data_IF_953939878039
#
_entry.id   IF_953939878039
#
_cell.length_a   1.000
_cell.length_b   1.000
_cell.length_c   1.000
_cell.angle_alpha   90.00
_cell.angle_beta   90.00
_cell.angle_gamma   90.00
#
_symmetry.space_group_name_H-M   'P 1'
#
loop_
_entity.id
_entity.type
_entity.pdbx_description
1 polymer ?
#
# COMPACT_ATOMS: atom_id res chain seq x y z
N UNK A 1 -5.04 3.78 28.95
CA UNK A 1 -4.40 2.73 29.51
C UNK A 1 -4.93 1.20 29.09
N UNK A 2 -6.68 1.80 28.47
CA UNK A 2 -7.23 0.02 28.04
C UNK A 2 -6.35 -0.03 26.63
N UNK A 3 -6.30 1.27 25.70
CA UNK A 3 -5.72 1.42 24.17
C UNK A 3 -4.23 1.22 23.94
N UNK A 4 -3.70 0.55 24.70
CA UNK A 4 -2.24 0.38 24.70
C UNK A 4 -1.32 -0.72 25.41
N UNK A 5 -2.51 -1.57 26.20
CA UNK A 5 -1.76 -2.19 27.33
C UNK A 5 -3.20 -3.83 27.00
N UNK A 6 -4.85 -3.76 26.51
CA UNK A 6 -5.14 -4.43 26.52
C UNK A 6 -5.89 -4.67 24.50
N UNK A 7 -6.31 -3.21 24.20
CA UNK A 7 -6.68 -3.40 22.66
C UNK A 7 -5.11 -2.65 22.63
N UNK A 8 -4.48 -3.93 21.78
CA UNK A 8 -3.20 -3.71 21.41
C UNK A 8 -2.40 -4.14 20.06
N UNK A 9 -3.70 -5.05 19.43
CA UNK A 9 -3.96 -4.92 17.83
C UNK A 9 -5.24 -5.39 17.29
N UNK A 10 -5.43 -5.52 15.88
CA UNK A 10 -6.06 -5.44 15.41
C UNK A 10 -6.69 -7.51 15.08
N UNK A 11 -7.13 -7.95 14.54
CA UNK A 11 -7.68 -8.99 14.50
C UNK A 11 -7.97 -9.73 13.37
N UNK A 12 -8.04 -10.57 12.70
CA UNK A 12 -8.43 -11.20 11.11
C UNK A 12 -7.88 -9.93 9.61
N UNK A 13 -8.50 -10.91 8.96
CA UNK A 13 -8.40 -10.30 7.03
C UNK A 13 -10.06 -10.64 6.52
N UNK A 14 -10.43 -9.73 6.04
CA UNK A 14 -11.58 -9.94 5.57
C UNK A 14 -11.21 -9.38 3.92
N UNK A 15 -11.66 -10.98 2.83
CA UNK A 15 -11.43 -11.03 1.62
C UNK A 15 -12.88 -11.61 0.38
N UNK A 16 -12.98 -10.86 -0.18
CA UNK A 16 -14.09 -11.14 -1.16
C UNK A 16 -14.00 -10.96 -2.47
N UNK A 17 -14.64 -11.73 -3.24
CA UNK A 17 -14.19 -11.77 -4.72
C UNK A 17 -14.71 -10.39 -5.53
N UNK A 18 -13.53 -10.22 -6.38
CA UNK A 18 -13.75 -9.41 -7.28
C UNK A 18 -15.08 -8.65 -8.19
N UNK A 19 -14.98 -10.37 -8.87
CA UNK A 19 -16.54 -10.35 -9.73
C UNK A 19 -17.57 -11.01 -9.24
N UNK A 20 -18.31 -11.54 -8.04
CA UNK A 20 -18.83 -12.23 -7.36
C UNK A 20 -20.20 -11.57 -6.32
N UNK A 21 -20.84 -11.80 -6.52
CA UNK A 21 -21.65 -10.95 -5.49
C UNK A 21 -23.47 -11.95 -5.43
N UNK A 22 -23.86 -11.69 -3.53
CA UNK A 22 -24.54 -12.56 -3.22
C UNK A 22 -26.28 -12.18 -3.80
N UNK A 23 -27.42 -13.47 -3.71
CA UNK A 23 -28.53 -12.74 -4.42
C UNK A 23 -29.28 -11.23 -3.86
N UNK A 24 -28.30 -10.85 -2.49
CA UNK A 24 -29.11 -9.37 -2.04
C UNK A 24 -28.39 -8.47 -2.80
N UNK A 25 -26.96 -8.96 -3.47
CA UNK A 25 -26.57 -7.82 -3.84
C UNK A 25 -25.25 -7.36 -3.12
N UNK A 26 -24.72 -7.97 -2.46
CA UNK A 26 -23.86 -7.86 -1.36
C UNK A 26 -22.29 -8.41 -1.95
N UNK A 27 -21.24 -8.12 -1.71
CA UNK A 27 -19.58 -8.89 -2.05
C UNK A 27 -19.98 -10.32 -1.17
N UNK A 28 -19.59 -11.78 -2.26
CA UNK A 28 -19.39 -13.09 -2.13
C UNK A 28 -17.96 -13.01 -1.26
N UNK A 29 -18.01 -13.04 0.43
CA UNK A 29 -16.70 -13.45 0.93
C UNK A 29 -16.14 -14.74 0.91
N UNK A 30 -14.83 -14.86 0.27
CA UNK A 30 -13.97 -15.83 0.59
C UNK A 30 -13.07 -16.13 2.05
N UNK A 31 -12.75 -14.76 2.84
CA UNK A 31 -12.47 -14.79 3.69
C UNK A 31 -12.84 -13.85 5.28
N UNK A 32 -14.09 -14.16 6.26
CA UNK A 32 -14.83 -13.45 6.95
C UNK A 32 -14.78 -13.85 8.65
N UNK A 33 -15.70 -12.91 9.15
CA UNK A 33 -15.66 -13.12 10.43
C UNK A 33 -14.29 -12.89 11.85
N UNK A 34 -14.69 -12.86 12.56
CA UNK A 34 -13.71 -12.96 13.93
C UNK A 34 -14.14 -13.64 14.66
N UNK A 35 -13.35 -14.76 14.88
CA UNK A 35 -11.95 -15.42 14.02
C UNK A 35 -12.14 -15.89 12.88
N UNK A 36 -11.10 -15.45 11.67
CA UNK A 36 -11.61 -15.45 10.70
C UNK A 36 -11.75 -16.84 9.76
N UNK A 37 -13.27 -16.89 9.13
CA UNK A 37 -13.24 -18.47 8.73
C UNK A 37 -13.18 -17.89 6.76
N UNK A 38 -13.39 -19.47 6.11
CA UNK A 38 -13.34 -19.42 4.58
C UNK A 38 -12.14 -20.07 3.86
N UNK A 39 -11.90 -19.82 3.43
CA UNK A 39 -11.10 -20.22 2.16
C UNK A 39 -9.47 -19.58 2.16
N UNK A 40 -9.45 -18.92 2.78
CA UNK A 40 -8.14 -18.30 3.37
C UNK A 40 -7.76 -19.04 4.36
N UNK A 41 -6.37 -19.60 4.37
CA UNK A 41 -5.80 -20.76 5.61
C UNK A 41 -4.95 -19.15 6.47
N UNK A 42 -5.68 -18.63 7.55
CA UNK A 42 -4.89 -17.56 8.43
C UNK A 42 -4.66 -18.22 9.77
N UNK A 43 -3.44 -18.73 9.67
CA UNK A 43 -2.71 -19.70 10.86
C UNK A 43 -2.25 -18.03 11.86
N UNK A 44 -1.76 -16.83 11.47
CA UNK A 44 -1.44 -15.95 12.46
C UNK A 44 -2.73 -14.77 11.86
N UNK A 45 -3.96 -14.37 12.21
CA UNK A 45 -4.67 -13.20 12.52
C UNK A 45 -4.57 -11.95 12.90
N UNK A 46 -3.19 -11.72 13.82
CA UNK A 46 -3.24 -10.65 14.90
C UNK A 46 -2.75 -9.51 13.95
N UNK A 47 -2.87 -8.64 13.90
CA UNK A 47 -2.38 -7.55 12.98
C UNK A 47 -1.58 -6.23 14.46
N UNK A 48 -0.55 -6.40 14.90
CA UNK A 48 0.26 -5.71 15.43
C UNK A 48 0.90 -4.78 14.74
N UNK A 49 1.11 -4.36 13.35
CA UNK A 49 1.72 -3.60 12.48
C UNK A 49 0.62 -3.49 11.14
N UNK A 50 0.33 -2.18 11.47
CA UNK A 50 -0.78 -1.73 10.22
C UNK A 50 -1.21 -0.27 10.22
N UNK A 51 -2.48 0.16 9.02
CA UNK A 51 -2.38 1.55 8.92
C UNK A 51 -3.01 2.73 10.23
N UNK A 52 -4.08 1.63 10.90
CA UNK A 52 -4.51 2.28 12.10
C UNK A 52 -4.05 1.82 13.55
N UNK A 53 -2.47 2.38 13.58
CA UNK A 53 -2.80 1.91 15.42
C UNK A 53 -2.82 2.68 16.14
N UNK A 54 -2.56 2.11 17.28
CA UNK A 54 -2.30 3.10 18.39
C UNK A 54 -0.64 4.03 18.23
N UNK A 55 -0.78 5.07 18.98
CA UNK A 55 0.53 5.28 18.89
C UNK A 55 1.67 5.03 19.73
N UNK A 56 1.51 4.16 20.33
CA UNK A 56 2.18 3.40 20.90
C UNK A 56 1.04 2.21 21.95
N UNK A 57 1.80 0.81 21.88
CA UNK A 57 1.25 -0.58 22.87
C UNK A 57 2.38 -1.27 23.30
N UNK A 58 2.01 -1.29 24.54
CA UNK A 58 3.32 -2.18 25.51
C UNK A 58 2.20 -3.26 25.35
N UNK A 59 2.73 -4.60 25.18
CA UNK A 59 2.70 -5.95 24.74
C UNK A 59 3.50 -6.66 25.57
N UNK A 60 2.99 -8.43 25.77
CA UNK A 60 3.70 -9.14 26.34
C UNK A 60 3.97 -8.66 28.14
N UNK A 61 4.92 -8.84 28.98
CA UNK A 61 4.92 -8.85 30.52
C UNK A 61 4.41 -9.89 31.58
N UNK A 62 4.16 -9.47 32.57
CA UNK A 62 4.35 -10.60 33.69
C UNK A 62 2.38 -11.01 33.82
N UNK A 63 2.38 -12.22 34.43
CA UNK A 63 0.58 -12.33 34.65
C UNK A 63 0.15 -13.05 33.49
N UNK A 64 0.33 -13.65 32.20
CA UNK A 64 -0.33 -14.16 31.32
C UNK A 64 -0.87 -13.01 30.34
N UNK A 65 -2.07 -14.33 29.53
CA UNK A 65 -2.70 -14.03 28.61
C UNK A 65 -3.73 -12.06 29.19
N UNK A 66 -3.43 -11.19 28.57
CA UNK A 66 -4.02 -9.54 28.26
C UNK A 66 -5.03 -9.50 27.65
N UNK A 67 -3.74 -9.18 25.86
CA UNK A 67 -4.35 -8.37 25.24
C UNK A 67 -5.51 -9.37 24.51
N UNK A 68 -6.73 -8.28 23.71
CA UNK A 68 -7.53 -9.18 23.55
C UNK A 68 -7.56 -9.28 22.33
N UNK A 69 -7.78 -10.63 21.93
CA UNK A 69 -7.93 -10.79 20.39
C UNK A 69 -9.60 -10.56 19.85
N UNK A 70 -10.50 -11.54 20.75
CA UNK A 70 -11.81 -10.73 20.60
C UNK A 70 -12.76 -11.38 21.80
N UNK A 71 -13.74 -11.39 21.51
CA UNK A 71 -15.26 -11.20 22.79
C UNK A 71 -15.96 -12.75 22.03
N UNK A 72 -15.59 -13.80 23.56
CA UNK A 72 -15.39 -15.08 23.03
C UNK A 72 -16.70 -15.81 24.13
N UNK A 73 -18.01 -15.80 24.36
CA UNK A 73 -18.86 -16.71 25.24
C UNK A 73 -18.63 -17.90 25.68
N UNK A 74 -17.94 -18.14 24.87
CA UNK A 74 -17.06 -19.90 25.66
C UNK A 74 -16.20 -19.77 26.37
N UNK A 75 -15.30 -18.46 26.56
CA UNK A 75 -14.41 -18.51 27.40
C UNK A 75 -15.27 -18.28 28.70
N UNK A 76 -14.45 -18.50 29.65
CA UNK A 76 -14.77 -18.23 31.53
C UNK A 76 -14.59 -16.63 31.34
N UNK A 77 -13.92 -15.98 30.97
CA UNK A 77 -13.73 -14.31 31.01
C UNK A 77 -14.21 -13.94 29.98
N UNK A 78 -15.25 -14.57 29.24
CA UNK A 78 -16.09 -14.02 27.57
C UNK A 78 -15.62 -13.04 27.11
N UNK A 79 -14.30 -13.26 26.64
CA UNK A 79 -12.98 -13.07 26.17
C UNK A 79 -11.68 -14.14 25.63
N UNK A 80 -10.89 -14.16 24.61
CA UNK A 80 -10.13 -14.89 24.01
C UNK A 80 -9.26 -13.58 24.41
N UNK A 81 -8.09 -14.13 24.98
CA UNK A 81 -6.63 -13.05 25.05
C UNK A 81 -5.59 -13.85 24.69
N UNK A 82 -4.70 -13.01 24.60
CA UNK A 82 -2.85 -13.60 23.51
C UNK A 82 -2.07 -12.65 24.58
N UNK A 83 -1.07 -13.79 24.41
CA UNK A 83 0.60 -12.81 25.03
C UNK A 83 1.62 -12.66 23.98
N UNK A 84 1.51 -11.40 23.31
CA UNK A 84 2.80 -11.14 21.98
C UNK A 84 3.61 -12.11 22.53
N UNK A 85 4.52 -12.80 21.38
CA UNK A 85 6.02 -13.57 21.31
C UNK A 85 6.53 -12.91 20.66
N UNK A 86 5.83 -12.45 19.10
CA UNK A 86 6.87 -11.48 18.45
C UNK A 86 8.21 -11.01 18.34
N UNK A 87 8.87 -11.08 17.27
CA UNK A 87 10.36 -10.31 18.17
C UNK A 87 10.42 -8.78 17.59
N UNK A 88 9.31 -8.22 17.13
CA UNK A 88 8.90 -6.59 17.04
C UNK A 88 9.18 -6.57 18.27
N UNK A 89 9.10 -4.52 18.14
CA UNK A 89 9.30 -3.85 19.46
C UNK A 89 10.47 -3.90 20.46
N UNK A 90 10.42 -2.96 21.11
CA UNK A 90 11.88 -2.39 21.90
C UNK A 90 11.57 -2.97 23.54
N UNK A 91 12.94 -3.83 23.96
CA UNK A 91 12.29 -3.89 25.64
C UNK A 91 11.84 -2.72 26.56
N UNK A 92 11.04 -2.65 27.29
CA UNK A 92 10.56 -1.47 28.30
C UNK A 92 10.58 -1.81 29.13
N UNK A 93 10.76 -3.58 29.68
CA UNK A 93 10.94 -3.49 30.98
C UNK A 93 12.08 -3.20 32.28
N UNK A 94 13.35 -2.67 31.81
CA UNK A 94 14.17 -1.93 32.48
C UNK A 94 12.98 -0.17 33.37
N UNK A 95 14.20 0.30 34.50
CA UNK A 95 13.76 1.33 34.92
C UNK A 95 13.70 2.21 33.90
N UNK A 96 15.03 2.33 33.26
CA UNK A 96 15.63 3.39 32.82
C UNK A 96 14.64 2.98 31.31
N UNK A 97 14.45 2.40 30.89
CA UNK A 97 13.40 2.19 29.39
C UNK A 97 12.38 3.04 29.55
N UNK A 98 11.68 2.25 30.79
CA UNK A 98 9.91 3.07 31.14
C UNK A 98 10.38 4.42 31.17
N UNK A 99 11.38 4.91 32.14
CA UNK A 99 11.22 6.30 32.01
C UNK A 99 11.51 7.25 30.56
N UNK A 100 12.35 6.47 29.92
CA UNK A 100 12.53 7.31 28.76
C UNK A 100 11.60 7.19 27.66
N UNK A 101 10.96 6.15 27.90
CA UNK A 101 9.37 6.06 27.18
C UNK A 101 8.14 6.88 27.81
N UNK A 102 8.25 7.21 29.30
CA UNK A 102 7.06 8.02 29.73
C UNK A 102 7.63 9.15 28.79
N UNK A 103 9.08 9.55 29.37
CA UNK A 103 9.53 11.05 28.85
C UNK A 103 8.74 11.41 27.00
N UNK A 104 9.71 10.50 26.06
CA UNK A 104 9.15 10.41 24.86
C UNK A 104 7.49 10.24 24.62
N UNK A 105 6.74 9.63 25.26
CA UNK A 105 5.42 9.54 24.92
C UNK A 105 4.55 10.23 26.31
N UNK A 106 5.42 11.05 26.97
CA UNK A 106 4.54 11.85 27.78
C UNK A 106 3.72 11.12 28.75
N UNK A 107 3.98 10.05 29.01
CA UNK A 107 2.80 9.28 29.73
C UNK A 107 3.45 8.56 31.21
N UNK A 108 2.85 8.99 31.98
CA UNK A 108 3.57 8.56 33.24
C UNK A 108 3.64 7.39 33.99
N UNK A 109 2.48 6.95 33.37
CA UNK A 109 1.82 5.14 33.60
C UNK A 109 2.41 3.74 32.85
N UNK A 110 3.34 4.42 32.18
CA UNK A 110 4.57 3.83 31.61
C UNK A 110 5.96 3.67 32.54
N UNK A 111 6.00 4.14 33.63
CA UNK A 111 6.85 3.96 34.86
C UNK A 111 6.17 3.11 35.92
N UNK A 112 4.70 3.90 35.82
CA UNK A 112 4.28 3.22 37.69
C UNK A 112 3.42 1.80 37.25
N UNK A 113 3.34 1.53 36.15
CA UNK A 113 2.02 0.16 36.07
C UNK A 113 2.71 -1.26 36.22
N UNK A 114 2.32 -2.16 37.14
CA UNK A 114 2.97 -3.26 37.70
C UNK A 114 2.37 -3.84 36.01
N UNK A 115 1.46 -3.58 34.80
CA UNK A 115 1.18 -4.73 34.33
C UNK A 115 2.73 -4.73 32.96
N UNK A 116 3.84 -3.65 33.45
CA UNK A 116 4.74 -3.79 32.33
C UNK A 116 5.89 -4.67 33.82
N UNK A 117 6.96 -5.52 32.46
CA UNK A 117 7.56 -6.47 33.24
C UNK A 117 8.82 -6.79 32.58
N UNK A 118 9.88 -7.00 33.11
CA UNK A 118 11.41 -7.31 31.92
C UNK A 118 11.15 -7.84 30.65
N UNK A 119 9.87 -8.97 30.15
CA UNK A 119 9.49 -9.38 29.10
C UNK A 119 8.57 -8.20 28.22
N UNK A 120 8.14 -7.06 29.00
CA UNK A 120 7.33 -6.32 27.86
C UNK A 120 8.03 -5.68 26.89
N UNK A 121 7.40 -4.99 25.58
CA UNK A 121 7.90 -4.43 24.75
C UNK A 121 6.97 -3.55 24.78
N UNK A 122 7.65 -2.31 23.97
CA UNK A 122 6.86 -1.14 23.55
C UNK A 122 6.89 -1.05 21.91
N UNK A 123 5.87 -1.24 21.18
CA UNK A 123 5.92 -1.05 19.88
C UNK A 123 5.23 0.55 19.87
N UNK A 124 5.88 0.69 18.50
CA UNK A 124 5.42 2.34 18.25
C UNK A 124 6.17 2.36 16.44
N UNK A 125 5.85 3.33 15.53
CA UNK A 125 6.07 3.31 14.42
C UNK A 125 5.01 1.76 13.78
N UNK A 126 4.43 1.79 14.11
CA UNK A 126 3.63 -0.10 13.79
C UNK A 126 2.95 0.51 12.07
N UNK A 127 3.08 1.48 11.66
CA UNK A 127 2.34 1.72 10.11
C UNK A 127 3.56 1.03 8.83
N UNK A 128 2.81 0.46 8.23
CA UNK A 128 3.58 -0.69 7.09
C UNK A 128 4.52 0.69 6.13
N UNK A 129 4.14 1.74 6.06
CA UNK A 129 4.66 2.87 4.95
C UNK A 129 5.84 3.27 6.29
N UNK A 130 5.64 3.77 7.51
CA UNK A 130 6.51 4.25 8.12
C UNK A 130 7.77 3.22 8.61
N UNK A 131 7.65 2.22 8.62
CA UNK A 131 8.29 0.69 8.86
C UNK A 131 9.29 1.12 7.12
N UNK A 132 8.71 1.07 6.36
CA UNK A 132 9.60 0.76 5.23
C UNK A 132 10.62 2.51 4.81
N UNK A 133 10.12 3.30 5.34
CA UNK A 133 10.42 4.72 5.30
C UNK A 133 11.67 4.14 6.33
N UNK A 134 11.65 3.51 7.25
CA UNK A 134 12.65 3.97 8.78
C UNK A 134 13.76 3.01 8.43
N UNK A 135 13.69 2.10 6.87
CA UNK A 135 14.73 0.97 7.17
C UNK A 135 15.40 1.24 6.15
N UNK A 136 14.70 2.36 4.94
CA UNK A 136 15.07 2.34 3.43
C UNK A 136 14.56 3.85 2.67
N UNK A 137 15.19 4.63 3.61
CA UNK A 137 14.77 6.32 3.38
C UNK A 137 15.21 6.72 2.10
N UNK A 138 16.09 6.27 1.64
CA UNK A 138 16.46 6.28 -0.26
C UNK A 138 14.90 5.98 -1.13
N UNK A 139 14.59 5.17 -0.37
CA UNK A 139 13.11 4.69 -1.33
C UNK A 139 12.24 6.08 -1.16
N UNK A 140 11.08 6.06 -2.15
CA UNK A 140 9.69 6.77 -2.07
C UNK A 140 9.10 5.44 -2.32
N UNK A 141 8.19 5.70 -1.10
CA UNK A 141 7.13 5.06 -0.92
C UNK A 141 5.36 5.08 -1.41
N UNK A 142 4.56 4.03 -2.49
CA UNK A 142 3.41 3.95 -2.77
C UNK A 142 2.70 4.29 -1.84
N UNK A 143 1.47 5.63 -1.66
CA UNK A 143 0.88 5.44 -0.54
C UNK A 143 -0.24 4.85 0.16
N UNK A 144 -0.52 4.07 -1.06
CA UNK A 144 -1.49 2.78 -0.60
C UNK A 144 -0.86 1.51 -0.52
N UNK A 145 -0.06 1.09 1.23
CA UNK A 145 0.03 -0.16 0.78
C UNK A 145 -1.48 -1.34 0.73
N UNK A 146 -1.10 -2.41 1.03
CA UNK A 146 -2.13 -3.42 0.55
C UNK A 146 -1.90 -4.71 1.31
N UNK A 147 -2.49 -5.11 2.20
CA UNK A 147 -2.84 -6.61 3.12
C UNK A 147 -2.31 -7.95 1.96
N UNK A 148 -2.21 -8.96 1.94
CA UNK A 148 -1.56 -10.12 1.78
C UNK A 148 -1.65 -11.18 2.88
N UNK A 149 -2.42 -12.30 2.03
CA UNK A 149 -1.95 -13.68 3.30
C UNK A 149 -1.01 -14.09 2.76
N UNK A 150 -0.07 -14.85 3.53
CA UNK A 150 1.34 -15.68 2.55
C UNK A 150 1.43 -16.20 3.59
N UNK A 151 1.70 -18.27 3.39
CA UNK A 151 2.32 -18.74 4.29
C UNK A 151 1.48 -18.84 5.69
N UNK A 152 0.18 -19.11 5.77
CA UNK A 152 -0.70 -18.40 7.14
C UNK A 152 -0.11 -17.36 7.72
N UNK A 153 0.49 -16.42 6.99
CA UNK A 153 0.60 -15.26 7.76
C UNK A 153 -0.15 -13.58 6.98
N UNK A 154 -0.46 -12.88 8.11
CA UNK A 154 -0.84 -11.46 7.43
C UNK A 154 0.62 -10.25 7.08
N UNK A 155 0.63 -10.40 5.82
CA UNK A 155 1.37 -9.27 5.43
C UNK A 155 1.21 -8.01 4.44
N UNK A 156 2.02 -7.21 4.70
CA UNK A 156 1.52 -5.75 4.05
C UNK A 156 2.42 -5.74 2.92
N UNK A 157 2.00 -5.66 1.68
CA UNK A 157 3.12 -5.29 0.15
C UNK A 157 2.99 -3.51 0.31
N UNK A 158 4.00 -3.28 -0.06
CA UNK A 158 4.38 -1.72 0.17
C UNK A 158 5.25 -1.57 -1.51
N UNK A 159 4.89 -0.58 -1.97
CA UNK A 159 5.65 -0.53 -3.31
C UNK A 159 7.34 0.72 -3.13
N UNK A 160 8.16 0.22 -3.80
CA UNK A 160 9.34 1.23 -3.51
C UNK A 160 9.69 1.72 -4.93
N UNK A 161 10.05 3.05 -4.65
CA UNK A 161 10.16 3.77 -6.40
C UNK A 161 12.04 4.54 -6.28
N UNK A 162 12.72 4.23 -6.28
CA UNK A 162 13.80 5.20 -6.89
C UNK A 162 13.01 6.20 -7.92
N UNK A 163 13.93 7.64 -7.48
CA UNK A 163 13.20 8.91 -8.03
C UNK A 163 14.84 9.57 -8.01
N UNK A 164 14.98 10.13 -9.47
CA UNK A 164 15.36 11.78 -9.03
C UNK A 164 14.72 12.99 -10.24
N UNK A 165 15.30 14.03 -9.98
CA UNK A 165 14.83 15.01 -10.60
C UNK A 165 15.90 15.40 -11.93
N UNK A 166 16.71 14.79 -11.53
CA UNK A 166 18.01 14.90 -12.57
C UNK A 166 18.41 14.26 -14.11
N UNK A 167 17.39 13.71 -14.13
CA UNK A 167 17.51 12.53 -15.20
C UNK A 167 17.22 13.49 -16.75
N UNK A 168 18.18 13.52 -17.38
CA UNK A 168 18.74 14.52 -18.66
C UNK A 168 17.69 14.33 -19.26
N UNK A 169 16.63 15.50 -20.40
CA UNK A 169 16.11 15.24 -21.34
C UNK A 169 14.46 14.67 -21.20
N UNK A 170 14.42 14.90 -19.73
CA UNK A 170 12.91 14.16 -18.83
C UNK A 170 12.48 15.69 -19.05
N UNK A 171 11.13 15.17 -18.47
CA UNK A 171 9.78 16.13 -18.28
C UNK A 171 9.90 16.31 -16.74
N UNK A 172 10.29 17.09 -16.01
CA UNK A 172 9.76 17.62 -14.78
C UNK A 172 8.48 17.50 -14.28
N UNK A 173 8.01 16.72 -13.30
CA UNK A 173 6.63 16.65 -12.69
C UNK A 173 6.54 16.76 -11.22
N UNK A 174 5.51 17.61 -10.24
CA UNK A 174 5.85 17.68 -8.91
C UNK A 174 4.96 16.37 -8.66
N UNK A 175 5.52 15.03 -8.26
CA UNK A 175 5.28 13.89 -7.14
C UNK A 175 4.05 14.30 -6.72
N UNK A 176 3.61 15.31 -6.07
CA UNK A 176 2.44 15.52 -5.38
C UNK A 176 1.53 15.81 -5.95
N UNK A 177 1.80 16.84 -7.39
CA UNK A 177 0.35 17.06 -8.23
C UNK A 177 0.16 15.80 -8.90
N UNK A 178 0.99 14.90 -9.20
CA UNK A 178 0.61 14.06 -10.11
C UNK A 178 -0.06 12.60 -9.60
N UNK A 179 0.14 12.35 -8.10
CA UNK A 179 -0.35 11.40 -7.35
C UNK A 179 -1.66 11.79 -6.64
N UNK A 180 -1.87 13.18 -6.75
CA UNK A 180 -3.29 12.99 -5.75
C UNK A 180 -4.21 13.38 -6.89
N UNK A 181 -5.23 12.90 -5.95
CA UNK A 181 -6.68 12.22 -6.85
C UNK A 181 -7.60 11.94 -5.40
N UNK A 182 -8.91 11.46 -5.61
CA UNK A 182 -9.71 11.85 -4.21
C UNK A 182 -9.43 10.86 -3.29
N UNK A 183 -8.87 9.74 -3.37
CA UNK A 183 -8.75 8.81 -2.34
C UNK A 183 -6.98 9.51 -1.86
N UNK A 184 -6.23 9.84 -2.19
CA UNK A 184 -5.37 10.14 -1.49
C UNK A 184 -5.07 11.17 -0.76
N UNK A 185 -5.44 12.46 -1.33
CA UNK A 185 -6.00 13.57 -0.35
C UNK A 185 -5.95 13.68 1.76
N UNK A 186 -6.47 12.37 0.97
CA UNK A 186 -7.16 12.15 2.90
C UNK A 186 -5.52 11.49 3.34
N UNK A 187 -4.62 11.76 3.14
CA UNK A 187 -3.25 11.27 3.78
C UNK A 187 -2.35 12.27 3.59
N UNK A 188 -2.54 13.05 4.75
CA UNK A 188 -1.41 14.20 4.73
C UNK A 188 0.47 13.31 3.75
N UNK A 189 0.38 13.91 3.36
CA UNK A 189 2.13 14.09 2.25
C UNK A 189 2.86 14.95 2.51
N UNK A 190 3.41 15.47 3.12
CA UNK A 190 4.17 16.64 3.44
C UNK A 190 4.58 17.47 1.92
N UNK A 191 4.17 18.84 1.76
CA UNK A 191 4.47 19.66 0.53
C UNK A 191 5.69 20.47 0.59
N UNK A 192 6.25 19.24 0.67
CA UNK A 192 8.29 19.76 -0.02
C UNK A 192 7.68 19.75 -1.54
N UNK A 193 8.33 20.62 -2.00
CA UNK A 193 8.97 20.82 -3.66
C UNK A 193 9.48 19.57 -4.12
N UNK A 194 8.87 18.26 -4.22
CA UNK A 194 9.44 17.01 -4.91
C UNK A 194 9.34 17.09 -6.20
N UNK A 195 9.93 17.60 -6.95
CA UNK A 195 9.65 17.26 -8.65
C UNK A 195 10.48 15.80 -8.87
N UNK A 196 9.88 15.46 -9.93
CA UNK A 196 10.50 13.92 -10.26
C UNK A 196 10.91 13.67 -11.84
N UNK A 197 11.75 13.66 -12.18
CA UNK A 197 11.84 13.28 -13.76
C UNK A 197 12.15 11.60 -14.19
N UNK A 198 12.31 11.20 -13.56
CA UNK A 198 12.55 9.40 -13.20
C UNK A 198 11.82 8.87 -12.36
N UNK A 199 11.27 7.73 -12.33
CA UNK A 199 10.43 6.56 -11.66
C UNK A 199 10.99 5.53 -12.13
N UNK A 200 11.32 4.69 -11.09
CA UNK A 200 11.11 3.13 -11.43
C UNK A 200 10.33 2.22 -10.21
N UNK A 201 9.65 1.36 -10.54
CA UNK A 201 9.48 0.62 -9.18
C UNK A 201 10.01 -0.94 -9.28
N UNK A 202 10.86 -0.02 -8.58
CA UNK A 202 12.56 -0.82 -8.15
C UNK A 202 12.05 -1.97 -7.28
N UNK A 203 11.84 -1.45 -6.15
CA UNK A 203 11.77 -2.55 -4.89
C UNK A 203 9.94 -2.59 -4.82
N UNK A 204 10.16 -4.22 -3.95
CA UNK A 204 8.89 -4.47 -3.17
C UNK A 204 9.04 -4.74 -1.55
N UNK A 205 8.79 -3.98 -1.26
CA UNK A 205 8.60 -4.44 -0.01
C UNK A 205 7.63 -4.61 0.75
N UNK A 206 7.81 -6.12 1.97
CA UNK A 206 6.75 -6.71 2.41
C UNK A 206 7.47 -6.50 4.43
N UNK A 207 5.89 -6.02 5.28
CA UNK A 207 6.03 -5.74 6.05
C UNK A 207 4.70 -6.73 6.42
N UNK A 208 5.73 -7.42 7.84
CA UNK A 208 4.89 -8.76 8.61
C UNK A 208 3.76 -8.20 9.50
N UNK A 209 2.40 -8.73 9.25
CA UNK A 209 1.45 -7.66 10.34
C UNK A 209 1.95 -7.70 11.84
N UNK A 210 2.69 -9.18 12.07
CA UNK A 210 2.45 -9.97 13.45
C UNK A 210 3.80 -9.28 14.01
N UNK A 211 4.89 -9.12 13.53
CA UNK A 211 6.20 -8.64 14.19
C UNK A 211 6.85 -7.25 13.50
N UNK A 212 6.45 -7.11 12.46
CA UNK A 212 6.81 -5.53 11.84
C UNK A 212 8.12 -5.77 11.14
N UNK A 213 8.50 -7.31 10.74
CA UNK A 213 10.03 -7.27 10.41
C UNK A 213 9.38 -7.05 8.70
N UNK A 214 10.45 -6.07 8.45
CA UNK A 214 10.71 -5.48 6.75
C UNK A 214 11.42 -6.19 6.23
N UNK A 215 11.35 -7.16 4.90
CA UNK A 215 11.67 -7.67 3.64
C UNK A 215 11.49 -6.62 2.57
N UNK A 216 12.93 -6.56 2.09
CA UNK A 216 12.75 -5.70 0.57
C UNK A 216 13.43 -6.52 -0.31
N UNK A 217 12.65 -6.64 -1.26
CA UNK A 217 13.07 -7.17 -2.60
C UNK A 217 13.01 -6.69 -4.07
N UNK A 218 14.48 -6.88 -4.60
CA UNK A 218 14.39 -6.28 -5.52
C UNK A 218 13.85 -6.93 -6.97
N UNK A 219 12.64 -5.84 -7.39
CA UNK A 219 11.78 -5.90 -8.34
C UNK A 219 12.47 -5.83 -10.42
N UNK A 220 13.04 -4.55 -10.17
CA UNK A 220 13.91 -3.74 -11.07
C UNK A 220 14.90 -4.22 -11.44
N UNK A 221 15.75 -5.07 -11.35
CA UNK A 221 17.10 -5.59 -11.35
C UNK A 221 17.86 -4.81 -12.34
N UNK A 222 17.37 -3.71 -13.46
CA UNK A 222 17.89 -3.15 -14.48
C UNK A 222 18.04 -1.87 -13.82
N UNK A 223 17.52 -1.39 -12.99
CA UNK A 223 17.57 0.15 -12.40
C UNK A 223 18.68 0.47 -12.11
N UNK A 224 19.29 1.58 -12.83
CA UNK A 224 20.91 1.31 -12.20
C UNK A 224 20.52 2.65 -10.93
N UNK A 225 19.49 3.59 -10.73
CA UNK A 225 19.53 3.91 -9.27
C UNK A 225 19.60 2.94 -8.12
N UNK A 226 18.73 1.51 -8.46
CA UNK A 226 19.07 1.09 -7.39
C UNK A 226 20.36 -0.21 -7.32
N UNK A 227 20.66 -0.30 -8.45
CA UNK A 227 21.95 -0.81 -8.29
C UNK A 227 23.25 0.16 -7.86
N UNK A 228 23.06 1.47 -7.66
CA UNK A 228 23.83 2.07 -7.02
C UNK A 228 23.76 2.29 -5.53
N UNK A 229 22.61 2.15 -4.92
CA UNK A 229 22.03 1.88 -3.22
C UNK A 229 22.25 0.60 -3.53
N UNK A 230 22.06 -0.56 -3.93
CA UNK A 230 22.69 -1.77 -3.70
C UNK A 230 23.91 -2.12 -2.93
N UNK A 231 25.15 -1.39 -4.29
CA UNK A 231 26.64 -1.00 -3.36
C UNK A 231 26.89 -0.22 -2.50
N UNK A 232 25.94 0.32 -2.33
CA UNK A 232 25.99 1.46 -0.98
C UNK A 232 25.79 0.61 0.57
N UNK A 233 24.76 0.03 0.26
CA UNK A 233 24.30 -0.75 1.04
C UNK A 233 23.90 -1.99 0.71
N UNK A 234 24.88 -3.29 0.97
CA UNK A 234 24.78 -4.89 0.63
C UNK A 234 23.98 -5.55 1.63
N UNK A 235 23.35 -6.36 0.96
CA UNK A 235 22.57 -7.51 2.05
C UNK A 235 21.12 -6.42 2.37
N UNK A 236 20.90 -5.50 2.24
CA UNK A 236 19.62 -4.49 2.82
C UNK A 236 18.48 -5.15 1.93
N UNK A 237 18.77 -5.82 0.27
CA UNK A 237 17.53 -6.11 -0.89
C UNK A 237 18.04 -7.81 -1.09
N UNK A 238 16.73 -8.36 -0.77
CA UNK A 238 17.02 -9.92 -1.95
C UNK A 238 16.68 -9.80 -2.83
N UNK A 239 16.85 -10.45 -3.63
CA UNK A 239 16.74 -10.71 -5.12
C UNK A 239 14.92 -11.47 -5.28
N UNK A 240 14.25 -10.74 -6.24
CA UNK A 240 12.50 -11.03 -6.42
C UNK A 240 12.46 -12.61 -6.34
N UNK A 241 13.98 -13.52 -6.96
CA UNK A 241 13.89 -14.52 -6.98
C UNK A 241 13.51 -15.74 -5.21
N UNK A 242 13.85 -14.97 -4.17
CA UNK A 242 13.49 -15.57 -3.19
C UNK A 242 11.89 -15.17 -2.56
N UNK A 243 11.41 -14.59 -3.57
CA UNK A 243 10.17 -13.91 -2.93
C UNK A 243 9.25 -15.41 -3.38
N UNK A 244 8.75 -15.96 -1.79
CA UNK A 244 7.62 -16.78 -2.02
C UNK A 244 6.58 -16.98 -3.13
N UNK A 245 6.20 -17.87 -4.03
CA UNK A 245 5.60 -17.74 -4.97
C UNK A 245 3.97 -17.33 -4.72
N UNK A 246 3.58 -17.32 -3.42
CA UNK A 246 2.08 -17.33 -2.96
C UNK A 246 2.10 -15.65 -2.81
N UNK A 247 3.42 -15.06 -2.63
CA UNK A 247 3.64 -13.63 -2.21
C UNK A 247 3.49 -13.05 -3.65
N UNK A 248 4.36 -13.63 -4.73
CA UNK A 248 4.75 -13.18 -6.15
C UNK A 248 2.85 -12.70 -6.59
N UNK A 249 2.24 -13.47 -6.57
CA UNK A 249 0.94 -14.00 -6.72
C UNK A 249 0.34 -12.81 -6.24
N UNK A 250 0.29 -12.26 -5.44
CA UNK A 250 -0.35 -10.81 -5.26
C UNK A 250 0.14 -9.47 -5.58
N UNK A 251 2.11 -9.68 -6.00
CA UNK A 251 2.14 -8.57 -6.81
C UNK A 251 1.44 -8.01 -7.94
N UNK A 252 0.76 -6.69 -7.81
CA UNK A 252 0.15 -5.88 -8.61
C UNK A 252 0.64 -4.54 -8.91
N UNK A 253 0.62 -4.02 -10.09
CA UNK A 253 1.29 -2.55 -10.63
C UNK A 253 0.48 -1.51 -9.92
N UNK A 254 1.76 -0.93 -9.32
CA UNK A 254 1.08 0.04 -8.17
C UNK A 254 0.66 1.83 -8.80
N UNK A 255 0.35 2.39 -8.15
CA UNK A 255 -1.16 3.26 -8.11
C UNK A 255 -0.47 4.48 -8.62
N UNK A 256 0.83 4.96 -7.56
CA UNK A 256 1.30 6.73 -7.83
C UNK A 256 2.34 6.36 -9.00
N UNK A 257 3.14 5.61 -9.40
CA UNK A 257 3.60 5.54 -10.61
C UNK A 257 2.66 5.19 -12.04
N UNK A 258 2.10 5.03 -11.67
CA UNK A 258 0.37 4.60 -12.79
C UNK A 258 -0.24 6.16 -13.29
N UNK A 259 -0.23 6.51 -11.74
CA UNK A 259 -0.78 8.45 -11.96
C UNK A 259 0.57 9.94 -12.40
N UNK A 260 1.33 9.04 -12.49
CA UNK A 260 2.43 9.79 -13.27
C UNK A 260 2.05 9.40 -14.43
N UNK A 261 2.40 8.36 -14.82
CA UNK A 261 2.61 7.94 -16.29
C UNK A 261 1.41 8.28 -17.31
N UNK A 262 0.30 8.38 -16.13
CA UNK A 262 -0.68 8.56 -17.17
C UNK A 262 -1.11 10.02 -16.83
N UNK A 263 -0.56 10.89 -16.38
CA UNK A 263 -0.21 12.60 -16.25
C UNK A 263 0.65 12.86 -17.27
N UNK A 264 1.52 12.54 -17.61
CA UNK A 264 2.62 12.36 -18.60
C UNK A 264 2.36 11.67 -19.71
N UNK A 265 1.35 10.91 -19.78
CA UNK A 265 0.81 10.50 -21.27
C UNK A 265 -0.17 11.26 -21.88
N UNK A 266 -0.94 11.77 -20.92
CA UNK A 266 -1.99 12.88 -21.46
C UNK A 266 -1.77 13.78 -22.09
N UNK A 267 -0.63 14.56 -22.57
CA UNK A 267 -0.10 15.33 -23.25
C UNK A 267 1.18 14.88 -24.19
N UNK A 268 1.61 13.97 -23.74
CA UNK A 268 2.97 13.24 -24.56
C UNK A 268 2.88 12.24 -25.75
N UNK A 269 1.55 11.79 -25.63
CA UNK A 269 0.72 11.56 -26.92
C UNK A 269 0.36 11.99 -27.97
N UNK A 270 0.50 13.33 -27.95
CA UNK A 270 0.33 14.59 -28.88
C UNK A 270 1.68 14.60 -29.65
N UNK A 271 2.46 13.64 -30.93
CA UNK A 271 3.58 13.32 -31.56
C UNK A 271 3.69 14.91 -32.41
N UNK A 272 2.56 15.23 -33.09
CA UNK A 272 2.82 16.61 -33.60
C UNK A 272 3.03 17.80 -33.14
N UNK A 273 4.10 18.75 -33.79
CA UNK A 273 4.67 19.56 -32.42
C UNK A 273 4.01 20.67 -32.94
N UNK A 274 2.97 21.28 -33.67
CA UNK A 274 1.70 22.02 -34.34
C UNK A 274 0.75 21.89 -33.22
N UNK A 275 0.19 20.42 -33.20
CA UNK A 275 -1.10 19.88 -32.06
C UNK A 275 -0.39 20.47 -30.99
N UNK A 276 1.04 19.74 -30.55
CA UNK A 276 1.72 19.83 -29.27
C UNK A 276 1.55 21.36 -28.80
N UNK A 277 1.61 22.38 -29.47
CA UNK A 277 2.05 23.60 -29.00
C UNK A 277 0.49 24.52 -29.10
N UNK A 278 -0.57 23.64 -29.82
CA UNK A 278 -1.99 24.24 -29.34
C UNK A 278 -2.63 23.65 -28.40
N UNK A 279 -2.00 22.36 -27.68
CA UNK A 279 -2.97 22.16 -26.63
C UNK A 279 -4.45 21.76 -26.82
N UNK A 280 -5.09 21.67 -28.06
CA UNK A 280 -5.87 21.55 -28.56
C UNK A 280 -6.09 19.43 -28.27
N UNK A 281 -4.92 18.59 -28.25
CA UNK A 281 -5.26 17.66 -28.61
C UNK A 281 -4.50 16.87 -27.21
N UNK A 282 -4.70 17.62 -25.91
CA UNK A 282 -4.38 17.45 -24.80
C UNK A 282 -5.29 16.40 -24.19
N UNK A 283 -5.41 15.53 -23.40
CA UNK A 283 -6.66 15.04 -22.67
C UNK A 283 -6.50 14.86 -21.10
N UNK A 284 -7.48 14.80 -20.30
CA UNK A 284 -8.01 14.95 -19.12
C UNK A 284 -8.36 13.93 -18.20
N UNK A 285 -7.52 14.00 -16.97
CA UNK A 285 -8.27 12.83 -16.20
C UNK A 285 -9.56 12.98 -15.44
N UNK A 286 -10.85 12.53 -16.20
CA UNK A 286 -12.06 12.94 -15.37
C UNK A 286 -11.89 12.92 -13.85
N UNK A 287 -12.93 14.25 -13.50
CA UNK A 287 -13.42 14.27 -12.01
C UNK A 287 -13.94 12.86 -11.53
N UNK A 288 -14.02 12.48 -10.26
CA UNK A 288 -14.60 11.66 -9.50
C UNK A 288 -15.78 11.83 -9.17
N UNK A 289 -17.01 11.63 -10.06
CA UNK A 289 -18.25 11.32 -9.96
C UNK A 289 -18.83 11.39 -8.66
N UNK A 290 -17.74 10.49 -7.75
CA UNK A 290 -18.49 9.93 -6.34
C UNK A 290 -18.21 11.65 -5.02
N UNK A 291 -17.30 12.28 -5.69
CA UNK A 291 -17.01 13.25 -4.66
C UNK A 291 -17.12 14.14 -5.44
N UNK A 292 -18.87 15.08 -5.50
CA UNK A 292 -19.53 15.98 -5.68
C UNK A 292 -18.81 17.72 -5.37
N UNK A 293 -17.90 17.60 -4.53
CA UNK A 293 -17.76 18.86 -3.88
C UNK A 293 -15.59 19.13 -4.04
N UNK A 294 -15.24 18.03 -4.76
CA UNK A 294 -13.63 18.75 -4.57
C UNK A 294 -13.06 18.68 -6.25
N UNK A 295 -13.51 18.34 -7.31
CA UNK A 295 -13.54 18.14 -8.54
C UNK A 295 -12.06 17.59 -9.26
N UNK A 296 -12.02 16.66 -7.84
CA UNK A 296 -10.30 15.78 -8.00
C UNK A 296 -10.56 14.76 -9.02
N UNK A 297 -9.11 14.32 -9.44
CA UNK A 297 -9.01 13.58 -10.81
C UNK A 297 -9.60 12.26 -9.80
N UNK A 298 -10.05 11.13 -10.96
CA UNK A 298 -10.64 10.06 -10.43
C UNK A 298 -9.34 9.10 -10.48
N UNK A 299 -9.43 8.40 -9.29
CA UNK A 299 -8.24 7.07 -8.46
C UNK A 299 -8.40 6.51 -10.23
N UNK A 300 -7.21 6.09 -10.55
CA UNK A 300 -7.38 4.71 -10.87
C UNK A 300 -7.71 3.14 -10.55
N UNK A 301 -8.09 2.65 -10.91
CA UNK A 301 -8.63 1.42 -10.07
C UNK A 301 -8.47 -0.07 -10.84
N UNK A 302 -8.40 -1.17 -10.05
CA UNK A 302 -7.74 -2.29 -10.47
C UNK A 302 -9.51 -3.35 -11.06
N UNK A 303 -9.64 -3.99 -11.85
CA UNK A 303 -10.24 -4.50 -12.83
C UNK A 303 -10.00 -5.72 -13.27
N UNK A 304 -10.70 -7.40 -13.52
CA UNK A 304 -9.98 -8.10 -14.26
C UNK A 304 -10.84 -7.39 -15.30
N UNK A 305 -10.00 -7.49 -16.65
CA UNK A 305 -10.59 -7.06 -17.83
C UNK A 305 -9.58 -7.59 -19.09
N UNK A 306 -10.51 -8.11 -20.71
CA UNK A 306 -9.75 -8.94 -21.34
C UNK A 306 -9.80 -7.54 -22.31
N UNK A 307 -8.17 -6.94 -22.69
CA UNK A 307 -8.40 -6.32 -23.62
C UNK A 307 -8.64 -6.75 -25.65
N UNK A 308 -8.64 -6.26 -26.14
CA UNK A 308 -9.05 -6.47 -27.73
C UNK A 308 -8.37 -7.52 -28.15
N UNK A 309 -6.60 -7.10 -28.02
CA UNK A 309 -5.48 -8.23 -28.17
C UNK A 309 -5.31 -9.58 -27.08
N UNK A 310 -5.76 -9.55 -26.14
CA UNK A 310 -5.61 -10.18 -25.11
C UNK A 310 -6.72 -11.59 -25.45
N UNK A 311 -6.10 -12.67 -24.87
CA UNK A 311 -6.56 -14.17 -25.38
C UNK A 311 -7.64 -14.47 -23.73
N UNK A 312 -7.08 -13.69 -22.88
CA UNK A 312 -7.98 -14.24 -21.34
C UNK A 312 -8.00 -12.75 -21.01
N UNK A 313 -8.68 -13.02 -20.01
CA UNK A 313 -9.14 -12.01 -18.91
C UNK A 313 -7.62 -11.58 -18.13
N UNK A 314 -6.92 -10.42 -17.48
CA UNK A 314 -6.43 -10.19 -16.76
C UNK A 314 -6.26 -9.36 -15.93
N UNK A 315 -6.13 -8.97 -14.48
CA UNK A 315 -5.59 -8.07 -13.47
C UNK A 315 -4.94 -7.24 -14.27
N UNK A 316 -5.95 -5.39 -14.27
CA UNK A 316 -5.26 -4.52 -14.58
C UNK A 316 -5.59 -3.19 -13.78
N UNK A 317 -4.77 -2.40 -13.65
CA UNK A 317 -5.09 -1.02 -13.40
C UNK A 317 -5.28 -0.33 -14.30
N UNK A 318 -6.52 0.16 -14.40
CA UNK A 318 -7.16 1.24 -15.40
C UNK A 318 -7.07 2.57 -15.01
N UNK A 319 -7.40 3.78 -16.31
CA UNK A 319 -8.23 5.08 -15.89
C UNK A 319 -8.30 5.17 -17.10
N UNK A 320 -9.61 6.18 -17.28
CA UNK A 320 -10.00 6.98 -18.50
C UNK A 320 -9.33 8.23 -18.69
N UNK A 321 -9.85 8.66 -20.14
CA UNK A 321 -8.90 10.25 -20.24
C UNK A 321 -10.36 10.83 -20.81
N UNK A 322 -10.53 11.95 -20.79
CA UNK A 322 -11.18 13.17 -21.84
C UNK A 322 -10.95 14.09 -22.07
N UNK A 323 -11.04 14.28 -23.16
CA UNK A 323 -10.82 15.99 -24.47
C UNK A 323 -10.86 17.21 -23.54
N UNK A 324 -10.42 18.05 -24.02
CA UNK A 324 -10.31 19.53 -23.28
C UNK A 324 -11.80 19.79 -23.56
N UNK A 325 -12.27 20.29 -22.28
CA UNK A 325 -13.49 20.41 -21.99
C UNK A 325 -15.15 19.81 -22.45
N UNK A 326 -14.66 18.52 -22.88
CA UNK A 326 -15.74 17.29 -22.85
C UNK A 326 -15.89 16.20 -21.78
N UNK A 327 -16.99 16.16 -21.31
CA UNK A 327 -17.31 14.83 -21.08
C UNK A 327 -17.75 13.53 -21.67
N UNK A 328 -16.51 13.12 -22.06
CA UNK A 328 -16.89 12.30 -23.43
C UNK A 328 -15.62 11.65 -23.47
N UNK A 329 -15.28 10.17 -23.04
CA UNK A 329 -14.86 9.06 -22.99
C UNK A 329 -13.15 9.60 -24.68
N UNK A 330 -12.54 9.60 -24.70
CA UNK A 330 -10.95 10.08 -25.56
C UNK A 330 -10.41 8.84 -25.65
N UNK A 331 -9.65 8.36 -24.50
CA UNK A 331 -9.41 7.37 -24.15
C UNK A 331 -9.61 6.06 -23.00
N UNK A 332 -9.04 5.08 -23.05
CA UNK A 332 -9.04 4.33 -21.84
C UNK A 332 -7.57 3.49 -21.87
N UNK A 333 -6.97 3.45 -20.58
CA UNK A 333 -5.42 3.50 -20.30
C UNK A 333 -5.41 1.56 -19.20
N UNK A 334 -4.88 1.16 -18.91
CA UNK A 334 -4.39 0.10 -18.80
C UNK A 334 -3.15 -0.44 -18.44
N UNK A 335 -2.63 -1.05 -17.28
CA UNK A 335 -1.59 -1.19 -16.75
C UNK A 335 -1.41 -2.70 -16.23
N UNK A 336 -1.11 -3.75 -17.08
CA UNK A 336 -1.15 -5.29 -16.57
C UNK A 336 -0.54 -5.59 -15.00
N UNK A 337 -1.29 -5.85 -14.35
CA UNK A 337 -0.69 -6.24 -12.86
C UNK A 337 -0.53 -7.93 -12.92
N UNK A 338 -0.85 -8.65 -13.94
CA UNK A 338 -0.13 -10.36 -13.58
C UNK A 338 1.10 -10.28 -13.70
N UNK A 339 1.55 -10.90 -12.47
CA UNK A 339 2.88 -11.15 -12.31
C UNK A 339 3.84 -12.01 -13.44
N UNK A 340 4.27 -11.86 -14.37
CA UNK A 340 5.09 -12.86 -15.53
C UNK A 340 5.53 -11.26 -16.80
N UNK A 341 5.70 -12.03 -17.94
CA UNK A 341 6.17 -10.89 -19.23
C UNK A 341 5.27 -9.75 -19.46
N UNK A 342 4.20 -10.01 -18.87
CA UNK A 342 3.06 -9.08 -19.21
C UNK A 342 3.12 -7.62 -18.42
N UNK A 343 3.75 -7.86 -16.93
CA UNK A 343 3.44 -6.83 -15.63
C UNK A 343 4.33 -6.05 -16.40
N UNK A 344 3.22 -4.76 -15.72
CA UNK A 344 3.48 -3.32 -16.08
C UNK A 344 3.48 -2.88 -17.37
N UNK A 345 2.90 -3.88 -18.47
CA UNK A 345 2.73 -3.53 -19.87
C UNK A 345 1.87 -2.37 -19.69
N UNK A 346 1.74 -1.19 -20.44
CA UNK A 346 0.80 -0.09 -20.62
C UNK A 346 0.43 -0.25 -21.96
N UNK A 347 -1.53 -0.09 -22.15
CA UNK A 347 -2.14 -0.36 -23.41
C UNK A 347 -2.78 0.98 -23.34
N UNK A 348 -3.39 1.12 -24.55
CA UNK A 348 -3.90 2.94 -24.35
C UNK A 348 -5.40 1.96 -25.62
N UNK A 349 -6.36 2.00 -25.31
CA UNK A 349 -7.52 2.28 -26.27
C UNK A 349 -7.54 3.55 -26.74
N UNK A 350 -7.62 3.96 -28.04
CA UNK A 350 -8.00 5.79 -28.19
C UNK A 350 -9.17 5.96 -29.13
N UNK A 351 -10.01 6.20 -28.63
CA UNK A 351 -11.38 6.31 -29.79
C UNK A 351 -11.09 7.13 -30.60
N UNK A 352 -12.15 7.10 -31.63
CA UNK A 352 -11.84 8.00 -32.95
C UNK A 352 -12.95 9.62 -32.46
N UNK A 353 -12.11 10.70 -32.75
CA UNK A 353 -11.95 12.01 -32.69
C UNK A 353 -13.34 12.42 -33.17
N UNK A 354 -14.28 11.79 -34.12
CA UNK A 354 -15.53 12.17 -34.68
C UNK A 354 -16.46 11.18 -34.40
N UNK A 355 -16.63 10.11 -32.97
CA UNK A 355 -17.55 9.82 -32.42
C UNK A 355 -17.88 10.19 -30.51
N UNK A 356 -19.12 10.72 -30.34
CA UNK A 356 -19.66 10.92 -29.07
C UNK A 356 -19.47 9.71 -29.12
N UNK A 357 -18.60 8.67 -27.49
CA UNK A 357 -19.06 8.10 -26.93
C UNK A 357 -19.23 8.38 -25.16
N UNK A 358 -20.33 8.42 -24.73
CA UNK A 358 -20.86 8.91 -23.74
C UNK A 358 -19.81 7.85 -22.66
N UNK A 359 -18.84 8.62 -22.22
CA UNK A 359 -18.13 8.00 -20.78
C UNK A 359 -18.55 7.92 -19.29
#
# INVERSE_FOLDING_TARGET
>A
ANDTLVYTHGYGLVAAYDNTANPEGEPEFFAEDIPPTGELEIDQPRVYFGEKSPTYSIVGGPGGPRELDFPDDSSPTGQRTNTYTGIGGVPVGSPLNRMMYAAKFSEPNILLSSLIGPDSKILYDRDPLTRVRSVAPWLRVDADPYPAVVEGRIVWLVDGYTTTDSYPYSARLRWADATSDSLTVRRNVSVEQDYVNYVRNSVKAVVDAYDGTVTLYTWDSSDPILQAWQKSFPDTLKPASEMPTELQAHVRYPEDIFKAQRLVYSRYHVTDPASFYSGQDFWYIPTDPTEQAAGKPQPPYYLTLRMPDQVTPEFQLTTTFSPVRRQTLAAFMTASSEPGPGYGRLRVLQLPRNSVIPG
#
